data_IF_551571444600
#
_entry.id   IF_551571444600
#
_cell.length_a   1.000
_cell.length_b   1.000
_cell.length_c   1.000
_cell.angle_alpha   90.00
_cell.angle_beta   90.00
_cell.angle_gamma   90.00
#
_symmetry.space_group_name_H-M   'P 1'
#
loop_
_entity.id
_entity.type
_entity.pdbx_description
1 polymer ?
#
# COMPACT_ATOMS: atom_id res chain seq x y z
N UNK A 1 -32.72 -58.10 -47.01
CA UNK A 1 -33.28 -58.87 -45.76
C UNK A 1 -31.92 -58.81 -44.97
N UNK A 2 -32.57 -57.85 -43.55
CA UNK A 2 -32.37 -58.27 -42.33
C UNK A 2 -31.30 -59.23 -41.54
N UNK A 3 -31.49 -58.23 -40.47
CA UNK A 3 -30.26 -58.88 -39.25
C UNK A 3 -29.54 -59.70 -39.26
N UNK A 4 -28.29 -58.97 -38.21
CA UNK A 4 -28.49 -58.70 -36.92
C UNK A 4 -28.13 -59.87 -35.73
N UNK A 5 -26.84 -59.32 -34.93
CA UNK A 5 -26.98 -59.70 -33.79
C UNK A 5 -25.65 -61.18 -33.66
N UNK A 6 -24.61 -60.55 -32.85
CA UNK A 6 -24.75 -61.30 -31.48
C UNK A 6 -23.97 -60.31 -30.63
N UNK A 7 -24.07 -59.81 -29.43
CA UNK A 7 -23.69 -59.11 -28.34
C UNK A 7 -22.75 -60.18 -27.21
N UNK A 8 -22.22 -59.76 -26.54
CA UNK A 8 -22.04 -60.38 -24.75
C UNK A 8 -20.41 -60.08 -24.58
N UNK A 9 -20.07 -59.57 -23.50
CA UNK A 9 -20.31 -58.33 -22.55
C UNK A 9 -19.48 -58.52 -21.37
N UNK A 10 -19.02 -57.56 -21.07
CA UNK A 10 -18.53 -57.54 -19.31
C UNK A 10 -17.33 -56.14 -19.57
N UNK A 11 -18.19 -55.08 -19.32
CA UNK A 11 -18.63 -54.10 -18.38
C UNK A 11 -17.60 -54.06 -17.52
N UNK A 12 -17.15 -52.75 -16.70
CA UNK A 12 -17.59 -52.56 -15.61
C UNK A 12 -17.17 -50.28 -15.91
N UNK A 13 -17.72 -49.75 -15.01
CA UNK A 13 -18.42 -48.56 -14.84
C UNK A 13 -17.61 -47.00 -14.59
N UNK A 14 -18.15 -45.88 -15.51
CA UNK A 14 -17.88 -44.71 -14.91
C UNK A 14 -17.11 -43.63 -13.93
N UNK A 15 -16.28 -42.62 -14.86
CA UNK A 15 -17.38 -41.88 -14.46
C UNK A 15 -16.81 -40.15 -14.99
N UNK A 16 -18.28 -39.81 -14.78
CA UNK A 16 -18.75 -38.28 -15.78
C UNK A 16 -18.27 -37.28 -14.68
N UNK A 17 -17.44 -36.12 -15.32
CA UNK A 17 -17.06 -34.89 -14.73
C UNK A 17 -17.45 -33.60 -15.90
N UNK A 18 -18.18 -32.43 -15.46
CA UNK A 18 -18.41 -31.91 -16.46
C UNK A 18 -17.30 -30.73 -16.71
N UNK A 19 -16.03 -30.61 -17.85
CA UNK A 19 -15.50 -29.37 -18.16
C UNK A 19 -16.65 -28.53 -18.33
N UNK A 20 -16.74 -27.21 -17.57
CA UNK A 20 -17.25 -26.20 -17.71
C UNK A 20 -16.61 -25.13 -18.01
N UNK A 21 -16.73 -24.42 -18.80
CA UNK A 21 -16.09 -23.18 -19.48
C UNK A 21 -15.41 -21.97 -18.47
N UNK A 22 -14.40 -21.82 -18.03
CA UNK A 22 -14.07 -20.98 -17.10
C UNK A 22 -13.97 -19.79 -17.60
N UNK A 23 -15.13 -18.49 -17.47
CA UNK A 23 -14.89 -17.45 -17.59
C UNK A 23 -13.79 -17.06 -17.24
N UNK A 24 -13.05 -15.99 -17.93
CA UNK A 24 -12.18 -14.90 -17.92
C UNK A 24 -12.57 -13.91 -16.89
N UNK A 25 -13.46 -13.66 -15.83
CA UNK A 25 -14.16 -12.21 -15.43
C UNK A 25 -14.08 -12.09 -14.04
N UNK A 26 -13.26 -13.44 -13.33
CA UNK A 26 -12.75 -13.32 -12.08
C UNK A 26 -11.66 -12.22 -11.46
N UNK A 27 -10.65 -11.24 -12.40
CA UNK A 27 -9.74 -11.04 -12.33
C UNK A 27 -10.58 -9.14 -11.83
N UNK A 28 -10.89 -8.65 -12.82
CA UNK A 28 -11.79 -7.64 -13.01
C UNK A 28 -12.58 -7.22 -11.35
N UNK A 29 -13.53 -8.14 -11.41
CA UNK A 29 -14.58 -8.18 -10.31
C UNK A 29 -13.32 -8.01 -8.86
N UNK A 30 -12.75 -9.16 -8.44
CA UNK A 30 -12.23 -9.09 -7.20
C UNK A 30 -10.86 -7.53 -6.98
N UNK A 31 -10.55 -6.76 -8.44
CA UNK A 31 -9.98 -5.46 -8.58
C UNK A 31 -10.88 -4.47 -8.23
N UNK A 32 -11.68 -4.47 -8.28
CA UNK A 32 -13.11 -3.44 -7.98
C UNK A 32 -13.46 -3.26 -6.72
N UNK A 33 -13.46 -4.72 -5.85
CA UNK A 33 -13.65 -4.95 -4.46
C UNK A 33 -12.96 -4.61 -4.00
N UNK A 34 -11.51 -5.20 -4.14
CA UNK A 34 -10.49 -4.25 -3.29
C UNK A 34 -10.31 -2.61 -3.69
N UNK A 35 -10.44 -2.32 -4.37
CA UNK A 35 -10.25 -0.75 -4.30
C UNK A 35 -11.68 -0.35 -3.47
N UNK A 36 -12.89 -0.95 -4.03
CA UNK A 36 -14.06 0.08 -3.04
C UNK A 36 -13.71 -0.17 -1.51
N UNK A 37 -12.63 -1.53 -0.87
CA UNK A 37 -12.81 -1.28 0.37
C UNK A 37 -11.39 -0.74 0.89
N UNK A 38 -10.20 -0.50 -0.14
CA UNK A 38 -9.53 0.40 -0.06
C UNK A 38 -9.81 2.07 0.40
N UNK A 39 -10.53 2.57 -0.57
CA UNK A 39 -11.08 3.88 -0.26
C UNK A 39 -12.08 4.01 0.34
N UNK A 40 -13.10 2.70 0.93
CA UNK A 40 -13.86 3.09 2.59
C UNK A 40 -13.02 2.98 3.40
N UNK A 41 -11.98 2.64 3.90
CA UNK A 41 -11.06 2.82 4.51
C UNK A 41 -10.28 4.15 5.00
N UNK A 42 -9.74 4.01 3.38
CA UNK A 42 -9.10 5.60 3.78
C UNK A 42 -10.20 6.79 4.43
N UNK A 43 -11.31 6.71 3.84
CA UNK A 43 -12.72 7.85 3.66
C UNK A 43 -13.22 7.58 5.24
N UNK A 44 -13.12 6.85 6.18
CA UNK A 44 -13.34 6.38 7.38
C UNK A 44 -12.21 6.91 8.20
N UNK A 45 -11.25 6.51 7.77
CA UNK A 45 -9.71 6.98 8.67
C UNK A 45 -9.62 8.86 8.75
N UNK A 46 -10.02 9.13 7.59
CA UNK A 46 -9.76 10.80 7.28
C UNK A 46 -11.27 10.94 8.01
N UNK A 47 -12.48 10.49 8.30
CA UNK A 47 -13.83 10.84 9.03
C UNK A 47 -12.93 11.11 10.36
N UNK A 48 -12.76 9.94 11.02
CA UNK A 48 -11.85 9.10 12.35
C UNK A 48 -11.32 10.25 12.58
N UNK A 49 -10.06 11.28 12.04
CA UNK A 49 -9.53 12.47 12.36
C UNK A 49 -9.69 13.41 12.17
N UNK A 50 -10.52 13.64 11.88
CA UNK A 50 -11.58 15.17 11.90
C UNK A 50 -11.86 15.17 13.47
N UNK A 51 -11.99 14.59 14.28
CA UNK A 51 -12.31 13.85 15.34
C UNK A 51 -11.33 14.50 16.58
N UNK A 52 -10.20 14.03 16.29
CA UNK A 52 -8.50 13.72 16.67
C UNK A 52 -7.99 15.48 16.91
N UNK A 53 -7.19 15.35 18.39
CA UNK A 53 -6.26 16.10 18.37
C UNK A 53 -4.95 16.53 16.82
N UNK A 54 -5.02 15.11 16.27
CA UNK A 54 -4.21 15.36 15.23
C UNK A 54 -4.35 16.35 13.77
N UNK A 55 -5.75 16.14 13.67
CA UNK A 55 -6.09 17.52 12.77
C UNK A 55 -6.33 18.43 13.19
N UNK A 56 -6.81 18.82 14.52
CA UNK A 56 -6.53 19.94 15.29
C UNK A 56 -5.13 21.04 15.20
N UNK A 57 -4.14 19.99 15.67
CA UNK A 57 -3.00 20.57 15.74
C UNK A 57 -1.76 20.73 14.47
N UNK A 58 -2.49 20.15 13.27
CA UNK A 58 -2.50 20.27 11.94
C UNK A 58 -2.47 22.06 11.90
N UNK A 59 -3.52 22.00 12.22
CA UNK A 59 -4.69 23.55 11.86
C UNK A 59 -5.28 23.05 10.48
N UNK A 60 -5.96 21.70 9.85
CA UNK A 60 -6.48 21.67 8.72
C UNK A 60 -7.25 22.59 8.11
N UNK A 61 -6.85 23.44 7.42
CA UNK A 61 -7.87 24.16 6.68
C UNK A 61 -8.95 23.47 5.37
N UNK A 62 -8.01 23.03 4.56
CA UNK A 62 -9.38 21.96 3.71
C UNK A 62 -9.18 20.17 3.66
N UNK A 63 -10.26 19.78 3.77
CA UNK A 63 -10.04 18.34 3.59
C UNK A 63 -10.27 18.38 1.45
N UNK A 64 -9.52 17.86 0.86
CA UNK A 64 -9.39 17.92 -0.68
C UNK A 64 -10.44 16.96 -1.13
N UNK A 65 -11.86 17.25 -2.16
CA UNK A 65 -12.60 16.57 -3.01
C UNK A 65 -12.00 16.56 -4.11
N UNK A 66 -11.46 17.52 -4.93
CA UNK A 66 -10.91 17.37 -5.74
C UNK A 66 -10.21 16.52 -6.27
N UNK A 67 -10.61 15.65 -7.43
CA UNK A 67 -10.23 14.37 -8.08
C UNK A 67 -8.48 14.56 -8.06
N UNK A 68 -8.81 16.27 -9.09
CA UNK A 68 -7.16 15.79 -10.02
C UNK A 68 -6.17 16.41 -9.13
N UNK A 69 -6.99 17.38 -7.93
CA UNK A 69 -5.69 17.56 -6.63
C UNK A 69 -5.36 16.63 -6.18
N UNK A 70 -6.35 15.75 -6.33
CA UNK A 70 -6.13 13.66 -4.81
C UNK A 70 -5.21 12.96 -5.86
N UNK A 71 -5.29 13.40 -7.41
CA UNK A 71 -4.38 12.49 -8.15
C UNK A 71 -3.12 12.78 -8.26
N UNK A 72 -2.86 14.48 -7.55
CA UNK A 72 -1.58 14.93 -7.60
C UNK A 72 -0.60 14.68 -5.97
N UNK A 73 -1.33 14.05 -5.18
CA UNK A 73 -1.43 13.77 -3.54
C UNK A 73 -1.56 14.45 -2.74
N UNK A 74 -2.46 15.30 -3.27
CA UNK A 74 -2.92 15.79 -1.89
C UNK A 74 -4.29 15.40 -1.19
N UNK A 75 -4.62 15.11 -0.04
CA UNK A 75 -5.97 14.37 0.69
C UNK A 75 -6.29 16.38 1.03
N UNK A 76 -5.04 17.07 2.35
CA UNK A 76 -5.64 17.77 3.03
C UNK A 76 -4.44 18.99 2.71
N UNK A 77 -5.35 20.49 3.12
CA UNK A 77 -4.35 21.13 3.56
C UNK A 77 -4.47 21.52 4.45
N UNK A 78 -3.02 22.23 5.23
CA UNK A 78 -2.84 22.32 6.85
C UNK A 78 -2.27 23.94 7.11
N UNK A 79 -2.10 23.98 7.92
CA UNK A 79 -1.80 24.85 8.33
C UNK A 79 -0.53 25.09 9.79
N UNK A 80 0.54 25.04 9.39
CA UNK A 80 1.77 24.77 10.13
C UNK A 80 2.67 26.23 9.66
N UNK A 81 3.33 26.84 11.12
CA UNK A 81 3.56 28.08 11.50
C UNK A 81 3.62 28.97 10.53
N UNK A 82 2.00 29.40 10.27
CA UNK A 82 1.59 30.26 9.91
C UNK A 82 1.90 30.22 8.31
N UNK A 83 2.12 28.71 7.50
CA UNK A 83 2.14 28.35 6.08
C UNK A 83 1.20 27.37 6.30
N UNK A 84 0.43 27.68 4.86
CA UNK A 84 -0.17 26.52 4.19
C UNK A 84 0.65 25.10 3.69
N UNK A 85 0.20 23.93 3.90
CA UNK A 85 1.30 22.55 3.06
C UNK A 85 0.14 21.70 3.11
N UNK A 86 0.58 21.03 2.25
CA UNK A 86 0.04 20.35 1.06
C UNK A 86 -0.02 18.61 1.74
N UNK A 87 -0.54 17.71 2.02
CA UNK A 87 -0.39 16.67 3.31
C UNK A 87 -1.15 15.68 2.08
N UNK A 88 -0.12 14.18 2.05
CA UNK A 88 -1.14 13.13 1.85
C UNK A 88 -1.17 12.15 3.12
N UNK A 89 -1.80 11.65 3.21
CA UNK A 89 -2.11 11.16 4.18
C UNK A 89 -2.24 9.37 4.10
N UNK A 90 -1.62 9.11 4.37
CA UNK A 90 -1.21 7.29 4.07
C UNK A 90 -1.60 6.76 5.78
N UNK A 91 -2.89 6.05 5.60
CA UNK A 91 -3.63 5.19 6.53
C UNK A 91 -3.01 3.67 6.31
N UNK A 92 -3.35 2.99 7.71
CA UNK A 92 -3.12 1.69 7.84
C UNK A 92 -3.92 1.20 8.79
N UNK A 93 -4.35 0.11 9.07
CA UNK A 93 -5.33 -0.80 9.86
C UNK A 93 -4.41 -1.68 10.54
N UNK A 94 -3.46 -1.35 11.19
CA UNK A 94 -2.31 -2.34 11.66
C UNK A 94 -1.32 -1.60 12.65
N UNK A 95 -1.10 -1.75 13.74
CA UNK A 95 0.49 -0.66 13.85
C UNK A 95 1.87 -1.82 13.72
N UNK A 96 1.74 -1.27 12.28
CA UNK A 96 3.16 -2.56 11.70
C UNK A 96 4.60 -1.42 12.11
N UNK A 97 5.85 -2.30 12.22
CA UNK A 97 6.59 -1.84 12.81
C UNK A 97 7.93 -1.06 11.59
N UNK A 98 6.55 -0.82 9.75
CA UNK A 98 7.22 -0.50 8.62
C UNK A 98 6.03 0.21 8.01
N UNK A 99 6.23 1.70 7.02
CA UNK A 99 5.78 1.94 6.14
C UNK A 99 6.52 1.91 4.98
N UNK A 100 5.79 1.62 3.71
CA UNK A 100 6.67 1.57 2.47
C UNK A 100 6.43 2.34 1.18
N UNK A 101 7.30 3.37 0.73
CA UNK A 101 6.82 4.47 -0.20
C UNK A 101 7.52 3.92 -1.81
N UNK A 102 6.38 4.39 -2.31
CA UNK A 102 6.76 3.48 -3.86
C UNK A 102 7.47 5.15 -4.66
N UNK A 103 8.77 4.53 -5.18
CA UNK A 103 9.19 4.67 -6.37
C UNK A 103 9.28 4.45 -7.61
N UNK A 104 8.50 3.02 -7.87
CA UNK A 104 8.18 2.76 -9.27
C UNK A 104 6.49 2.02 -9.19
N UNK A 105 5.66 2.52 -9.36
CA UNK A 105 3.90 2.28 -9.84
C UNK A 105 4.20 1.34 -10.49
N UNK A 106 4.39 1.30 -12.27
CA UNK A 106 4.03 0.59 -12.84
C UNK A 106 4.67 0.09 -13.86
N UNK A 107 5.09 -1.31 -13.96
CA UNK A 107 6.56 -1.68 -14.94
C UNK A 107 6.12 -1.24 -16.29
N UNK A 108 4.74 -1.23 -16.81
CA UNK A 108 4.23 -1.14 -18.28
C UNK A 108 4.35 0.08 -18.42
N UNK A 109 3.44 1.04 -17.37
CA UNK A 109 3.87 2.52 -18.12
C UNK A 109 5.12 3.62 -17.56
N UNK A 110 5.95 3.13 -17.22
CA UNK A 110 7.14 3.72 -16.74
C UNK A 110 6.82 4.90 -15.94
N UNK A 111 5.53 4.22 -14.82
CA UNK A 111 5.39 5.38 -14.20
C UNK A 111 6.34 5.52 -12.67
N UNK A 112 6.48 6.74 -12.67
CA UNK A 112 7.18 7.39 -11.42
C UNK A 112 6.64 6.77 -10.21
N UNK A 113 7.04 6.21 -8.91
CA UNK A 113 6.46 6.44 -7.56
C UNK A 113 5.98 7.35 -6.98
N UNK A 114 5.14 7.42 -6.59
CA UNK A 114 5.00 8.93 -5.51
C UNK A 114 5.84 9.36 -4.60
N UNK A 115 6.79 8.82 -4.26
CA UNK A 115 7.82 9.79 -3.12
C UNK A 115 9.09 10.52 -4.48
N UNK A 116 8.98 9.94 -5.52
CA UNK A 116 10.14 10.41 -6.46
C UNK A 116 9.22 11.32 -7.88
N UNK A 117 8.13 11.16 -8.10
CA UNK A 117 7.23 11.79 -9.04
C UNK A 117 7.43 13.58 -9.08
N UNK A 118 7.88 14.16 -9.88
CA UNK A 118 8.02 15.37 -9.75
C UNK A 118 6.38 15.89 -10.19
N UNK A 119 5.46 15.17 -10.74
CA UNK A 119 4.26 15.56 -10.98
C UNK A 119 3.77 15.66 -9.99
N UNK A 120 3.45 15.18 -8.29
CA UNK A 120 3.05 15.37 -7.39
C UNK A 120 3.38 16.37 -6.23
N UNK A 121 2.60 16.98 -6.04
CA UNK A 121 2.55 18.42 -4.83
C UNK A 121 2.76 18.09 -3.83
N UNK A 122 2.42 16.60 -3.40
CA UNK A 122 3.03 16.78 -1.59
C UNK A 122 4.14 16.56 -1.25
N UNK A 123 3.85 17.53 -0.01
CA UNK A 123 5.01 18.14 0.88
C UNK A 123 5.34 17.84 1.97
N UNK A 124 3.88 16.94 2.77
CA UNK A 124 4.16 16.34 3.93
C UNK A 124 3.58 14.95 3.57
N UNK A 125 3.77 13.66 4.38
CA UNK A 125 2.97 12.75 4.53
C UNK A 125 2.99 12.54 5.71
N UNK A 126 1.70 12.25 6.43
CA UNK A 126 0.90 11.99 7.16
C UNK A 126 0.64 10.83 7.34
N UNK A 127 1.63 9.87 8.10
CA UNK A 127 1.84 8.43 8.53
C UNK A 127 0.95 8.14 9.20
N UNK A 128 0.15 7.36 9.39
CA UNK A 128 -1.58 7.05 9.62
C UNK A 128 -1.65 5.31 10.62
N UNK A 129 -1.32 4.90 11.69
CA UNK A 129 -1.54 3.81 12.03
C UNK A 129 -2.37 3.62 12.69
N UNK A 130 -3.54 2.99 12.37
CA UNK A 130 -4.66 2.66 13.75
C UNK A 130 -4.50 0.85 14.14
N UNK A 131 -4.88 1.10 15.62
CA UNK A 131 -5.41 -0.39 15.89
C UNK A 131 -7.01 -0.13 15.66
N UNK A 132 -7.43 -1.56 15.41
CA UNK A 132 -8.71 -1.22 15.65
C UNK A 132 -9.37 -2.82 16.22
N UNK A 133 -10.59 -2.44 17.15
CA UNK A 133 -11.25 -3.18 18.01
C UNK A 133 -11.59 -4.57 17.07
N UNK A 134 -11.55 -5.67 17.36
CA UNK A 134 -11.93 -7.30 16.96
C UNK A 134 -10.96 -7.63 15.73
N UNK A 135 -10.47 -6.94 14.99
CA UNK A 135 -9.54 -6.96 14.05
C UNK A 135 -8.45 -7.90 14.08
N UNK A 136 -8.23 -9.14 13.86
CA UNK A 136 -6.74 -9.82 14.06
C UNK A 136 -5.76 -9.55 12.70
N UNK A 137 -5.81 -9.08 11.74
CA UNK A 137 -5.27 -8.69 10.62
C UNK A 137 -5.47 -7.24 10.21
N UNK A 138 -4.30 -6.88 9.73
CA UNK A 138 -4.55 -5.77 8.86
C UNK A 138 -5.58 -5.72 7.35
N UNK A 139 -5.90 -6.65 6.94
CA UNK A 139 -7.11 -7.07 5.89
C UNK A 139 -8.36 -6.86 6.43
N UNK A 140 -8.74 -7.58 8.12
CA UNK A 140 -9.62 -7.32 8.57
C UNK A 140 -9.53 -6.11 9.03
N UNK A 141 -9.07 -5.42 9.49
CA UNK A 141 -9.02 -3.86 10.01
C UNK A 141 -9.89 -3.14 9.27
N UNK A 142 -8.64 -2.74 7.94
CA UNK A 142 -9.74 -2.54 6.74
C UNK A 142 -11.18 -2.28 6.35
N UNK A 143 -11.70 -3.79 6.39
CA UNK A 143 -13.00 -3.94 6.82
C UNK A 143 -14.07 -3.86 7.62
N UNK A 144 -13.54 -3.89 8.85
CA UNK A 144 -14.45 -3.16 10.07
C UNK A 144 -14.28 -1.74 10.77
N UNK A 145 -13.03 -1.49 10.30
CA UNK A 145 -12.87 -0.01 10.86
C UNK A 145 -14.18 0.65 10.78
N UNK A 146 -14.41 1.33 11.62
CA UNK A 146 -15.15 2.68 12.13
C UNK A 146 -15.11 3.80 12.94
N UNK A 147 -15.68 4.72 13.52
CA UNK A 147 -15.16 5.86 13.64
C UNK A 147 -14.97 5.37 15.27
N UNK A 148 -15.80 4.57 16.11
CA UNK A 148 -16.00 4.40 17.30
C UNK A 148 -15.30 2.75 17.86
N UNK A 149 -14.74 2.44 16.76
CA UNK A 149 -13.69 0.98 17.19
C UNK A 149 -12.43 1.18 17.10
N UNK A 150 -11.67 2.31 16.99
CA UNK A 150 -10.44 2.50 16.25
C UNK A 150 -9.98 2.44 18.52
N UNK A 151 -9.38 1.29 19.06
CA UNK A 151 -8.41 1.51 20.25
C UNK A 151 -7.26 2.49 20.00
N UNK A 152 -6.05 2.20 19.52
CA UNK A 152 -5.15 3.18 18.59
C UNK A 152 -5.00 4.12 17.59
N UNK A 153 -4.28 5.18 17.59
CA UNK A 153 -3.91 5.79 16.63
C UNK A 153 -2.68 6.07 16.72
N UNK A 154 -1.46 5.99 16.20
CA UNK A 154 -0.22 6.05 16.38
C UNK A 154 0.33 7.26 14.73
N UNK A 155 0.24 8.70 14.74
CA UNK A 155 0.28 9.48 13.39
C UNK A 155 1.85 9.91 13.12
N UNK A 156 2.57 10.05 12.51
CA UNK A 156 3.73 10.93 12.18
C UNK A 156 3.50 11.84 11.04
N UNK A 157 3.88 12.95 10.90
CA UNK A 157 3.63 14.03 10.27
C UNK A 157 5.55 14.32 9.99
N UNK A 158 5.73 14.18 8.15
CA UNK A 158 6.83 14.01 7.79
C UNK A 158 7.07 14.42 6.57
N UNK A 159 8.21 15.31 6.93
CA UNK A 159 7.94 16.26 5.28
C UNK A 159 9.19 14.73 4.17
N UNK A 160 8.26 14.80 3.45
CA UNK A 160 8.92 14.67 1.79
C UNK A 160 10.09 14.39 1.59
N UNK A 161 10.33 15.46 1.25
CA UNK A 161 12.21 16.23 1.17
C UNK A 161 13.07 15.83 2.17
N UNK A 162 12.81 16.03 3.34
CA UNK A 162 13.55 15.15 4.41
C UNK A 162 13.69 13.91 4.43
N UNK A 163 12.18 13.16 4.17
CA UNK A 163 12.46 11.69 4.33
C UNK A 163 12.59 11.00 2.47
N UNK A 164 13.39 11.91 1.52
CA UNK A 164 13.74 11.21 0.53
C UNK A 164 15.12 11.69 0.40
N UNK A 165 15.56 12.64 0.98
CA UNK A 165 17.22 12.79 1.48
C UNK A 165 17.58 11.90 2.31
N UNK A 166 17.00 11.64 3.54
CA UNK A 166 17.70 10.41 4.17
C UNK A 166 17.45 9.01 3.49
N UNK A 167 16.52 8.58 2.66
CA UNK A 167 16.40 7.43 1.96
C UNK A 167 17.76 7.74 0.86
N UNK A 168 17.77 8.19 -0.01
CA UNK A 168 18.90 8.71 -0.41
C UNK A 168 20.24 8.52 -0.22
N UNK A 169 20.26 8.93 1.25
CA UNK A 169 21.75 8.68 2.02
C UNK A 169 22.20 7.35 2.21
N UNK A 170 20.75 6.32 2.16
CA UNK A 170 21.41 4.95 2.48
C UNK A 170 21.69 4.27 1.50
N UNK A 171 20.85 4.52 0.26
CA UNK A 171 20.31 3.71 -1.21
C UNK A 171 21.12 4.72 -2.35
N UNK A 172 21.34 5.60 -1.86
CA UNK A 172 21.81 6.73 -3.51
C UNK A 172 20.68 6.97 -4.18
N UNK A 173 20.70 7.39 -5.64
CA UNK A 173 20.32 8.12 -6.11
C UNK A 173 19.04 6.96 -6.60
N UNK A 174 17.61 7.14 -6.23
CA UNK A 174 17.09 6.36 -6.28
C UNK A 174 16.08 6.18 -7.49
N UNK A 175 16.59 7.22 -8.55
CA UNK A 175 16.09 6.68 -10.36
C UNK A 175 17.46 5.87 -10.96
N UNK A 176 18.32 5.93 -10.51
CA UNK A 176 19.52 5.07 -10.69
C UNK A 176 19.47 3.24 -9.57
N UNK A 177 19.09 3.87 -8.71
CA UNK A 177 18.47 2.16 -8.05
C UNK A 177 17.24 1.67 -8.53
N UNK A 178 16.01 1.90 -9.27
CA UNK A 178 15.04 1.38 -10.06
C UNK A 178 15.82 1.18 -10.81
N UNK A 179 16.43 1.69 -11.82
CA UNK A 179 17.12 1.02 -13.11
C UNK A 179 17.85 -0.12 -13.13
N UNK A 180 18.89 -0.06 -11.67
CA UNK A 180 19.36 -1.10 -11.34
C UNK A 180 18.47 -2.37 -10.95
N UNK A 181 17.23 -2.33 -10.23
CA UNK A 181 16.41 -3.22 -9.96
C UNK A 181 15.94 -3.56 -11.02
N UNK A 182 15.13 -3.25 -11.89
CA UNK A 182 14.33 -3.16 -13.30
C UNK A 182 14.72 -4.15 -13.68
N UNK A 183 16.71 -4.11 -13.84
CA UNK A 183 17.58 -5.03 -14.91
C UNK A 183 17.46 -6.61 -14.73
N UNK A 184 17.21 -7.19 -13.19
CA UNK A 184 16.73 -8.35 -12.78
C UNK A 184 15.75 -8.82 -13.26
N UNK A 185 15.74 -10.00 -14.06
CA UNK A 185 15.09 -11.06 -14.11
C UNK A 185 14.48 -11.80 -13.15
N UNK A 186 13.50 -11.55 -12.48
CA UNK A 186 13.08 -12.24 -11.18
C UNK A 186 11.73 -13.14 -11.20
N UNK A 187 11.71 -14.45 -11.46
CA UNK A 187 10.83 -15.60 -11.29
C UNK A 187 9.86 -15.20 -9.76
N UNK A 188 10.21 -14.75 -9.11
CA UNK A 188 9.95 -15.58 -7.62
C UNK A 188 7.75 -14.68 -7.90
N UNK A 189 7.13 -15.21 -7.23
CA UNK A 189 5.91 -15.30 -6.91
C UNK A 189 5.49 -14.37 -5.95
N UNK A 190 6.22 -14.01 -5.12
CA UNK A 190 5.77 -12.86 -3.78
C UNK A 190 6.83 -11.74 -4.18
N UNK A 191 7.50 -10.94 -2.63
CA UNK A 191 8.45 -9.81 -3.40
C UNK A 191 9.94 -10.01 -3.00
N UNK A 192 10.87 -9.59 -3.59
CA UNK A 192 12.01 -9.18 -3.97
C UNK A 192 12.77 -8.41 -3.06
N UNK A 193 13.86 -8.54 -2.49
CA UNK A 193 13.92 -7.50 -1.81
C UNK A 193 15.88 -7.08 -2.05
N UNK A 194 16.05 -5.78 -1.96
CA UNK A 194 17.54 -5.80 -2.23
C UNK A 194 18.16 -4.82 -0.80
N UNK A 195 19.33 -4.70 -1.30
CA UNK A 195 20.30 -4.55 -0.05
C UNK A 195 20.17 -3.04 -0.53
N UNK A 196 21.20 -2.43 0.20
CA UNK A 196 21.77 -0.59 -0.49
C UNK A 196 22.64 -0.69 -1.87
N UNK A 197 22.57 -1.58 -2.05
CA UNK A 197 23.45 -1.53 -3.34
C UNK A 197 22.31 -1.58 -4.33
N UNK A 198 21.60 -1.59 -4.04
CA UNK A 198 20.64 -2.68 -5.09
C UNK A 198 20.83 -4.06 -5.74
N UNK A 199 21.40 -5.00 -5.00
CA UNK A 199 21.69 -6.11 -5.14
C UNK A 199 20.39 -7.15 -4.15
N UNK A 200 19.88 -8.23 -5.09
CA UNK A 200 19.09 -8.99 -4.48
C UNK A 200 19.49 -9.65 -3.19
N UNK A 201 18.98 -9.87 -2.55
CA UNK A 201 18.85 -10.25 -1.17
C UNK A 201 18.15 -11.92 -0.93
N UNK A 202 18.33 -12.92 -0.73
CA UNK A 202 17.51 -13.69 0.02
C UNK A 202 16.87 -14.16 1.26
N UNK A 203 17.54 -13.44 2.22
CA UNK A 203 17.43 -13.21 3.91
C UNK A 203 16.74 -12.04 4.25
N UNK A 204 15.75 -12.75 5.48
CA UNK A 204 15.05 -11.39 5.68
C UNK A 204 16.22 -10.24 5.92
N UNK A 205 15.83 -8.81 5.03
CA UNK A 205 16.70 -7.95 5.18
C UNK A 205 16.61 -6.81 6.61
N UNK A 206 17.27 -7.04 7.29
CA UNK A 206 17.83 -6.33 8.54
C UNK A 206 17.88 -4.91 8.87
N UNK A 207 17.79 -4.48 7.58
CA UNK A 207 18.16 -2.76 7.46
C UNK A 207 17.13 -1.95 8.17
N UNK A 208 16.99 -0.81 8.50
CA UNK A 208 16.19 0.18 8.49
C UNK A 208 15.91 0.42 7.86
N UNK A 209 16.00 0.86 6.17
CA UNK A 209 15.54 1.39 5.12
C UNK A 209 15.88 0.40 3.74
N UNK A 210 15.06 -0.25 2.99
CA UNK A 210 15.59 -1.18 2.19
C UNK A 210 14.37 -1.39 0.84
N UNK A 211 14.74 -1.10 -0.57
CA UNK A 211 14.02 -1.79 -1.42
C UNK A 211 13.19 -3.04 -1.58
N UNK A 212 12.76 -3.11 -1.70
CA UNK A 212 11.49 -4.22 -2.12
C UNK A 212 10.50 -4.10 -3.56
N UNK A 213 10.89 -4.93 -4.01
CA UNK A 213 9.98 -5.44 -5.61
C UNK A 213 8.84 -6.14 -5.28
N UNK A 214 7.62 -5.91 -5.67
CA UNK A 214 6.19 -6.56 -5.69
C UNK A 214 6.03 -7.35 -6.79
N UNK A 215 6.91 -8.34 -6.93
CA UNK A 215 6.68 -9.32 -7.85
C UNK A 215 5.34 -9.88 -8.32
N UNK A 216 4.69 -10.51 -7.23
CA UNK A 216 2.90 -10.69 -7.60
C UNK A 216 1.91 -10.22 -7.41
N UNK A 217 2.41 -8.72 -7.88
CA UNK A 217 1.33 -8.00 -8.08
C UNK A 217 1.42 -7.44 -9.78
N UNK A 218 0.73 -7.31 -10.67
CA UNK A 218 0.44 -7.38 -12.49
C UNK A 218 1.43 -5.69 -12.40
N UNK A 219 1.36 -4.71 -11.90
CA UNK A 219 2.03 -3.23 -12.02
C UNK A 219 3.50 -3.52 -11.74
N UNK A 220 3.85 -4.42 -10.68
CA UNK A 220 5.05 -4.59 -9.92
C UNK A 220 6.05 -3.34 -9.56
N UNK A 221 4.97 -3.16 -8.45
CA UNK A 221 5.78 -1.54 -7.99
C UNK A 221 7.35 -1.81 -7.21
N UNK A 222 8.12 -1.11 -7.51
CA UNK A 222 9.15 -1.00 -6.22
C UNK A 222 8.92 -0.25 -5.15
N UNK A 223 9.00 -0.38 -4.31
CA UNK A 223 8.76 -0.12 -2.63
C UNK A 223 10.19 0.61 -1.98
N UNK A 224 10.66 1.48 -1.40
CA UNK A 224 11.39 1.65 -0.32
C UNK A 224 10.45 1.34 1.23
N UNK A 225 11.07 -0.08 1.85
CA UNK A 225 10.43 -0.19 3.21
C UNK A 225 11.31 0.76 4.38
N UNK A 226 10.51 1.68 5.12
CA UNK A 226 11.40 2.38 6.20
C UNK A 226 10.79 1.55 7.55
N UNK A 227 11.67 1.66 8.20
CA UNK A 227 11.19 1.33 9.89
C UNK A 227 10.56 2.25 10.41
N UNK A 228 9.28 1.84 11.38
CA UNK A 228 8.57 2.89 12.35
C UNK A 228 9.83 3.59 12.64
N UNK A 229 10.64 3.28 13.58
CA UNK A 229 12.04 3.56 14.47
C UNK A 229 12.17 5.04 13.65
N UNK A 230 12.57 4.81 12.88
CA UNK A 230 13.53 6.17 11.64
C UNK A 230 12.36 6.82 11.34
N UNK A 231 11.11 6.26 10.96
CA UNK A 231 10.01 7.59 10.78
C UNK A 231 9.67 8.36 11.71
N UNK A 232 9.81 7.97 13.22
CA UNK A 232 9.97 8.61 14.49
C UNK A 232 10.90 9.81 14.52
N UNK A 233 11.87 9.37 14.10
CA UNK A 233 12.99 10.25 13.52
C UNK A 233 12.94 11.28 13.04
N UNK A 234 12.25 10.90 11.81
CA UNK A 234 12.42 12.00 10.66
C UNK A 234 11.00 12.69 10.93
N UNK A 235 10.14 12.71 12.10
CA UNK A 235 8.97 13.33 11.94
C UNK A 235 8.59 14.75 12.70
N UNK A 236 8.48 15.64 12.38
CA UNK A 236 8.38 16.85 13.06
C UNK A 236 7.06 16.91 14.09
N UNK A 237 6.09 16.71 13.76
CA UNK A 237 5.33 15.97 15.25
C UNK A 237 4.60 14.57 14.70
N UNK A 238 4.84 14.19 16.16
CA UNK A 238 4.52 12.42 16.85
C UNK A 238 3.24 12.06 17.20
N UNK A 239 2.21 11.93 16.79
CA UNK A 239 0.59 11.57 18.29
C UNK A 239 0.72 10.25 18.26
N UNK A 240 0.51 9.93 19.41
CA UNK A 240 -0.51 8.62 19.79
C UNK A 240 -1.39 9.46 20.70
N UNK A 241 -2.89 8.78 20.18
CA UNK A 241 -4.20 8.39 20.40
C UNK A 241 -4.23 7.13 21.50
N UNK A 242 -5.07 7.17 21.96
CA UNK A 242 -5.83 5.80 23.04
C UNK A 242 -7.09 6.50 23.34
N UNK A 243 -8.27 5.53 22.50
CA UNK A 243 -9.56 5.80 22.96
C UNK A 243 -9.97 4.38 23.13
N UNK A 244 -10.74 4.68 24.46
CA UNK A 244 -11.56 3.55 25.24
C UNK A 244 -12.83 3.63 24.33
N UNK A 245 -12.39 2.71 23.12
CA UNK A 245 -14.12 2.36 22.28
C UNK A 245 -15.53 2.19 23.24
#
# INVERSE_FOLDING_TARGET
MDFNKRENNHAYKLNLGNRTSRSIHSSQSNKRTNWVGDKAFEETSIQYLQNTNIFKDMNIQEIVKDRDRQLRGIDVIAQLYGQDIKVDIKSIASQLPTFCFEISGNINTSQKGWLINPDVETEYYLIVYHEIIGASSYRQGKALMTQDNVAETEAMLINKETLKKEIERHLGDLEVLVDKIRAYEIHQKSAARFNEKGELVKNRNRMNIYPVLSCGLYEQPINIVVRKEVLKELAIMHWIIHDKG
#
